data_IF_615564904817
#
_entry.id   IF_615564904817
#
_cell.length_a   1.000
_cell.length_b   1.000
_cell.length_c   1.000
_cell.angle_alpha   90.00
_cell.angle_beta   90.00
_cell.angle_gamma   90.00
#
_symmetry.space_group_name_H-M   'P 1'
#
loop_
_entity.id
_entity.type
_entity.pdbx_description
1 polymer ?
#
# COMPACT_ATOMS: atom_id res chain seq x y z
N UNK A 1 -21.02 -10.24 -4.10
CA UNK A 1 -19.66 -10.41 -4.65
C UNK A 1 -18.86 -9.42 -5.07
N UNK A 2 -18.37 -8.13 -4.05
CA UNK A 2 -17.79 -6.95 -4.77
C UNK A 2 -16.44 -7.29 -5.66
N UNK A 3 -16.36 -6.78 -7.13
CA UNK A 3 -15.19 -6.81 -7.88
C UNK A 3 -14.35 -5.85 -7.39
N UNK A 4 -13.23 -6.14 -7.22
CA UNK A 4 -12.03 -4.79 -6.80
C UNK A 4 -11.18 -4.95 -8.13
N UNK A 5 -10.98 -3.50 -8.57
CA UNK A 5 -10.58 -2.89 -10.22
C UNK A 5 -9.20 -2.31 -9.45
N UNK A 6 -8.18 -2.21 -9.90
CA UNK A 6 -7.38 -2.00 -8.87
C UNK A 6 -6.37 -0.95 -10.56
N UNK A 7 -6.02 0.34 -10.23
CA UNK A 7 -5.67 1.10 -11.21
C UNK A 7 -3.78 1.51 -10.57
N UNK A 8 -2.97 0.64 -10.70
CA UNK A 8 -1.42 0.90 -9.68
C UNK A 8 -0.77 2.05 -9.77
N UNK A 9 -0.99 2.65 -10.75
CA UNK A 9 -0.25 3.73 -11.43
C UNK A 9 -1.14 5.15 -10.92
N UNK A 10 -2.40 5.12 -10.26
CA UNK A 10 -3.45 5.86 -10.09
C UNK A 10 -3.26 6.01 -8.89
N UNK A 11 -2.84 4.54 -7.64
CA UNK A 11 -3.22 4.61 -6.29
C UNK A 11 -1.72 4.75 -5.64
N UNK A 12 -0.69 4.18 -6.31
CA UNK A 12 1.06 5.04 -5.74
C UNK A 12 1.17 5.87 -5.33
N UNK A 13 0.81 7.33 -6.52
CA UNK A 13 1.04 8.67 -6.03
C UNK A 13 0.38 9.27 -5.04
N UNK A 14 -1.14 8.51 -5.09
CA UNK A 14 -2.50 8.87 -3.92
C UNK A 14 -1.67 8.15 -2.59
N UNK A 15 -1.06 7.32 -1.79
CA UNK A 15 -0.16 6.98 -1.09
C UNK A 15 1.08 7.37 -0.79
N UNK A 16 1.48 7.63 -1.78
CA UNK A 16 3.10 8.47 -1.41
C UNK A 16 2.98 9.92 -0.70
N UNK A 17 1.51 10.84 -1.67
CA UNK A 17 1.32 12.10 -1.11
C UNK A 17 0.78 11.94 0.23
N UNK A 18 -0.25 11.39 0.72
CA UNK A 18 -0.54 10.19 1.90
C UNK A 18 0.16 10.59 2.87
N UNK A 19 1.68 9.78 1.99
CA UNK A 19 2.86 9.48 3.26
C UNK A 19 3.47 10.77 3.38
N UNK A 20 3.85 11.64 2.73
CA UNK A 20 4.09 13.27 2.47
C UNK A 20 3.84 13.70 3.39
N UNK A 21 2.36 13.74 3.52
CA UNK A 21 1.69 14.80 4.34
C UNK A 21 1.89 14.31 5.77
N UNK A 22 1.82 13.18 6.23
CA UNK A 22 1.59 12.68 6.97
C UNK A 22 3.15 12.45 7.91
N UNK A 23 3.91 12.48 7.42
CA UNK A 23 5.56 12.85 7.86
C UNK A 23 5.33 14.42 8.03
N UNK A 24 4.79 15.32 7.40
CA UNK A 24 5.01 16.88 7.63
C UNK A 24 4.34 17.71 8.64
N UNK A 25 3.35 16.54 9.26
CA UNK A 25 2.75 16.20 10.92
C UNK A 25 3.50 16.46 11.80
N UNK A 26 4.06 17.57 12.10
CA UNK A 26 4.60 18.30 13.59
C UNK A 26 3.83 18.59 14.80
N UNK A 27 3.66 17.28 15.43
CA UNK A 27 2.77 17.62 16.44
C UNK A 27 3.41 18.42 17.51
N UNK A 28 4.81 18.97 17.75
CA UNK A 28 5.09 20.18 19.34
C UNK A 28 4.01 20.81 19.34
N UNK A 29 3.95 20.98 20.82
CA UNK A 29 3.33 21.93 21.47
C UNK A 29 4.47 23.20 21.81
N UNK A 30 3.82 24.37 21.47
CA UNK A 30 4.27 25.70 21.54
C UNK A 30 5.18 25.43 23.62
N UNK A 31 6.29 26.92 24.01
CA UNK A 31 6.59 26.60 24.93
C UNK A 31 5.06 27.02 26.00
N UNK A 32 5.90 26.20 26.97
CA UNK A 32 4.59 26.74 27.96
C UNK A 32 4.37 28.25 28.42
N UNK A 33 3.47 28.42 29.02
CA UNK A 33 3.27 29.88 29.61
C UNK A 33 3.58 29.86 30.83
N UNK A 34 4.68 30.87 31.22
CA UNK A 34 5.20 30.97 32.73
C UNK A 34 4.99 32.52 32.98
N UNK A 35 5.10 32.64 34.00
CA UNK A 35 4.73 34.13 34.88
C UNK A 35 3.54 34.33 34.93
N UNK A 36 2.97 33.47 34.65
CA UNK A 36 0.89 33.55 34.80
C UNK A 36 0.85 32.83 36.09
N UNK A 37 0.13 33.21 37.14
CA UNK A 37 -0.07 32.44 37.99
C UNK A 37 -2.23 32.10 38.00
N UNK A 38 -2.48 32.62 36.85
CA UNK A 38 -4.04 32.15 36.63
C UNK A 38 -4.52 30.89 36.47
N UNK A 39 -5.48 30.21 37.26
CA UNK A 39 -5.69 28.26 36.80
C UNK A 39 -5.82 28.47 35.02
N UNK A 40 -6.57 29.32 34.50
CA UNK A 40 -6.42 29.63 33.46
C UNK A 40 -5.28 29.15 32.18
N UNK A 41 -3.94 29.66 32.94
CA UNK A 41 -2.67 29.42 32.14
C UNK A 41 -2.36 27.98 32.35
N UNK A 42 -2.50 26.99 33.92
CA UNK A 42 -2.45 26.10 34.06
C UNK A 42 -3.25 25.14 32.95
N UNK A 43 -4.48 25.23 32.84
CA UNK A 43 -5.49 24.73 32.24
C UNK A 43 -5.14 24.83 30.31
N UNK A 44 -4.54 26.32 29.86
CA UNK A 44 -4.30 26.00 28.75
C UNK A 44 -2.12 25.26 28.60
N UNK A 45 -1.25 25.03 29.49
CA UNK A 45 -0.45 24.29 29.47
C UNK A 45 -0.91 22.78 29.14
N UNK A 46 -1.98 22.46 30.12
CA UNK A 46 -2.52 21.24 30.12
C UNK A 46 -3.20 20.71 28.48
N UNK A 47 -3.91 21.98 28.17
CA UNK A 47 -4.68 21.59 26.95
C UNK A 47 -3.51 21.29 25.69
N UNK A 48 -2.56 22.04 25.96
CA UNK A 48 -1.47 22.22 25.01
C UNK A 48 -0.74 20.62 24.92
N UNK A 49 -0.43 20.32 25.92
CA UNK A 49 0.01 18.62 26.26
C UNK A 49 -0.93 17.84 25.83
N UNK A 50 -1.93 17.83 25.84
CA UNK A 50 -2.86 17.18 24.95
C UNK A 50 -2.82 16.52 23.74
N UNK A 51 -3.24 18.55 22.93
CA UNK A 51 -3.22 18.06 21.77
C UNK A 51 -1.76 17.81 21.07
N UNK A 52 -0.36 17.64 21.88
CA UNK A 52 0.64 17.55 21.19
C UNK A 52 0.41 15.77 21.77
N UNK A 53 -0.14 14.85 22.33
CA UNK A 53 -0.19 13.70 22.70
C UNK A 53 -1.47 13.22 21.95
N UNK A 54 -2.03 13.94 21.51
CA UNK A 54 -3.18 13.40 20.56
C UNK A 54 -2.43 13.21 18.81
N UNK A 55 -2.18 14.58 18.35
CA UNK A 55 -1.30 14.58 17.19
C UNK A 55 -0.36 13.66 16.87
N UNK A 56 0.79 13.17 18.11
CA UNK A 56 1.67 12.15 17.89
C UNK A 56 0.50 10.74 18.06
N UNK A 57 -0.30 10.34 18.45
CA UNK A 57 -0.99 9.22 18.42
C UNK A 57 -1.82 9.52 16.61
N UNK A 58 -2.39 10.44 16.48
CA UNK A 58 -2.89 10.67 15.44
C UNK A 58 -1.52 10.39 14.26
N UNK A 59 -0.70 10.65 14.47
CA UNK A 59 0.36 10.54 13.10
C UNK A 59 0.79 8.82 13.59
N UNK A 60 0.96 8.32 14.03
CA UNK A 60 0.99 6.96 14.32
C UNK A 60 0.09 6.15 13.66
N UNK A 61 -0.99 6.70 13.77
CA UNK A 61 -2.02 5.29 13.33
C UNK A 61 -2.03 5.60 11.72
N UNK A 62 -2.11 7.21 11.61
CA UNK A 62 -2.13 6.94 10.34
C UNK A 62 -0.80 6.54 9.48
N UNK A 63 0.49 6.95 9.85
CA UNK A 63 1.66 6.40 9.22
C UNK A 63 1.29 4.44 9.09
N UNK A 64 0.97 3.77 10.32
CA UNK A 64 0.50 2.53 10.12
C UNK A 64 -0.48 2.00 9.05
N UNK A 65 -1.85 2.65 8.86
CA UNK A 65 -2.56 2.83 7.83
C UNK A 65 -1.94 2.87 6.55
N UNK A 66 -1.38 4.20 6.34
CA UNK A 66 -0.25 4.23 4.86
C UNK A 66 0.40 3.01 4.59
N UNK A 67 0.82 2.73 5.70
CA UNK A 67 2.19 1.39 5.21
C UNK A 67 1.09 -0.03 5.20
N UNK A 68 0.20 -0.66 5.48
CA UNK A 68 -0.86 -1.16 5.42
C UNK A 68 -1.28 -1.52 4.13
N UNK A 69 -1.80 0.07 3.90
CA UNK A 69 -2.52 0.21 2.51
C UNK A 69 -1.15 -0.14 1.00
N UNK A 70 -0.09 0.80 1.13
CA UNK A 70 0.91 0.00 0.48
C UNK A 70 1.28 -1.14 0.27
N UNK A 71 1.43 -1.59 1.70
CA UNK A 71 1.70 -3.51 1.64
C UNK A 71 0.33 -4.42 0.93
N UNK A 72 -0.47 -3.99 0.93
CA UNK A 72 -1.75 -4.76 0.43
C UNK A 72 -2.12 -4.25 -1.48
N UNK A 73 -1.55 -3.28 -1.81
CA UNK A 73 -1.79 -2.74 -3.10
C UNK A 73 -0.34 -3.65 -3.60
N UNK A 74 0.79 -3.31 -2.95
CA UNK A 74 2.44 -4.61 -3.37
C UNK A 74 1.33 -6.21 -3.56
N UNK A 75 0.56 -6.14 -2.94
CA UNK A 75 0.28 -7.62 -2.48
C UNK A 75 -0.58 -8.10 -3.58
N UNK A 76 -1.75 -7.12 -4.04
CA UNK A 76 -2.28 -7.53 -5.24
C UNK A 76 -1.53 -7.45 -6.57
N UNK A 77 -0.23 -6.20 -6.42
CA UNK A 77 -0.16 -6.74 -7.64
C UNK A 77 0.71 -7.84 -7.99
N UNK A 78 1.54 -8.37 -6.96
CA UNK A 78 2.47 -9.54 -6.84
C UNK A 78 1.52 -10.95 -7.61
N UNK A 79 0.07 -10.39 -6.76
CA UNK A 79 -0.85 -11.45 -7.25
C UNK A 79 -1.31 -11.85 -8.31
N UNK A 80 -1.63 -10.40 -8.80
CA UNK A 80 -2.31 -10.42 -10.93
C UNK A 80 -0.56 -11.18 -11.58
N UNK A 81 0.34 -10.86 -11.11
CA UNK A 81 1.51 -10.81 -11.95
C UNK A 81 1.62 -12.38 -11.81
N UNK A 82 1.70 -13.17 -10.66
CA UNK A 82 1.65 -14.34 -10.82
C UNK A 82 0.77 -15.52 -11.00
N UNK A 83 -0.29 -15.37 -11.48
CA UNK A 83 -1.82 -15.50 -12.14
C UNK A 83 -1.21 -15.26 -13.71
N UNK A 84 -1.07 -14.11 -14.16
CA UNK A 84 -0.77 -13.16 -15.30
C UNK A 84 0.29 -14.84 -16.22
N UNK A 85 1.41 -14.87 -15.19
CA UNK A 85 2.77 -15.98 -15.80
C UNK A 85 2.06 -16.87 -16.10
N UNK A 86 0.93 -17.81 -15.17
CA UNK A 86 0.47 -19.05 -14.89
C UNK A 86 -0.26 -18.98 -16.02
N UNK A 87 -1.34 -17.90 -16.33
CA UNK A 87 -1.96 -18.18 -17.75
C UNK A 87 -1.12 -18.35 -19.24
N UNK A 88 0.12 -16.87 -19.19
CA UNK A 88 1.18 -17.40 -20.32
C UNK A 88 1.78 -18.75 -20.25
N UNK A 89 1.89 -19.42 -19.18
CA UNK A 89 3.13 -20.72 -18.78
C UNK A 89 1.84 -21.66 -19.30
N UNK A 90 0.80 -21.86 -19.44
CA UNK A 90 -0.40 -22.83 -19.49
C UNK A 90 -0.69 -22.61 -20.86
N UNK A 91 -0.59 -21.30 -21.90
CA UNK A 91 -0.97 -21.50 -23.31
C UNK A 91 0.19 -22.00 -23.97
N UNK A 92 1.37 -21.89 -23.81
CA UNK A 92 2.01 -22.83 -24.83
C UNK A 92 2.58 -24.13 -25.09
N UNK A 93 1.98 -25.02 -24.48
CA UNK A 93 1.83 -26.10 -24.42
C UNK A 93 0.60 -26.63 -25.73
N UNK A 94 0.29 -26.08 -26.66
CA UNK A 94 -0.08 -27.18 -27.76
C UNK A 94 0.02 -26.40 -28.90
N UNK A 95 1.18 -26.69 -29.60
CA UNK A 95 1.47 -26.71 -31.14
C UNK A 95 2.42 -27.54 -31.63
N UNK A 96 1.96 -28.47 -31.76
CA UNK A 96 2.65 -29.31 -33.29
C UNK A 96 3.42 -30.53 -33.42
N UNK A 97 3.40 -31.45 -32.67
CA UNK A 97 4.17 -32.72 -33.83
C UNK A 97 3.49 -33.97 -34.17
N UNK A 98 3.04 -33.81 -35.24
CA UNK A 98 2.01 -34.84 -35.59
C UNK A 98 3.40 -36.00 -36.42
N UNK A 99 3.55 -37.63 -36.29
CA UNK A 99 4.99 -38.12 -36.96
C UNK A 99 3.82 -38.50 -37.98
N UNK A 100 5.15 -38.27 -39.03
CA UNK A 100 4.26 -38.81 -40.46
C UNK A 100 4.48 -40.60 -40.46
N UNK A 101 3.52 -41.12 -40.47
CA UNK A 101 3.14 -42.43 -40.18
C UNK A 101 3.88 -43.41 -42.11
N UNK A 102 5.31 -43.35 -41.86
CA UNK A 102 6.09 -44.45 -42.81
C UNK A 102 5.27 -45.51 -43.10
N UNK A 103 4.90 -45.94 -44.03
CA UNK A 103 4.26 -47.19 -44.87
C UNK A 103 5.36 -47.67 -45.62
N UNK A 104 6.30 -48.76 -45.62
CA UNK A 104 6.52 -49.50 -46.35
C UNK A 104 6.84 -49.41 -47.83
N UNK A 105 7.77 -49.10 -48.56
CA UNK A 105 7.87 -49.22 -50.21
C UNK A 105 7.67 -50.46 -50.81
N UNK A 106 6.97 -51.24 -51.59
CA UNK A 106 7.23 -52.23 -52.27
C UNK A 106 8.28 -52.94 -52.86
N UNK A 107 8.60 -54.08 -52.60
CA UNK A 107 9.65 -54.70 -53.05
C UNK A 107 9.46 -55.43 -54.61
N UNK A 108 10.60 -55.04 -55.68
CA UNK A 108 10.48 -55.96 -57.01
C UNK A 108 9.44 -56.99 -57.00
#
# INVERSE_FOLDING_TARGET
>A
MTEIKMVYDEIRPVIDDLSSKANALDPSAPEPISGNTLDVSDKLNELMTHLEQMLIRYRTVLQANIETTKNSVKFMEETDNQVATAIDGSGGSSGGQAPHRNGPVPIR
#
